data_IF_821819089401
#
_entry.id   IF_821819089401
#
_cell.length_a   1.000
_cell.length_b   1.000
_cell.length_c   1.000
_cell.angle_alpha   90.00
_cell.angle_beta   90.00
_cell.angle_gamma   90.00
#
_symmetry.space_group_name_H-M   'P 1'
#
loop_
_entity.id
_entity.type
_entity.pdbx_description
1 polymer ?
#
# COMPACT_ATOMS: atom_id res chain seq x y z
N UNK A 1 9.68 -17.25 2.38
CA UNK A 1 7.91 -17.51 2.03
C UNK A 1 7.72 -16.13 2.31
N UNK A 2 7.01 -16.13 1.24
CA UNK A 2 6.25 -14.96 0.55
C UNK A 2 5.64 -14.60 -0.95
N UNK A 3 6.17 -15.77 -1.97
CA UNK A 3 6.13 -15.78 -2.81
C UNK A 3 4.37 -16.87 -2.81
N UNK A 4 3.64 -16.05 -3.19
CA UNK A 4 2.51 -16.64 -3.55
C UNK A 4 1.83 -16.37 -5.34
N UNK A 5 0.56 -16.61 -5.24
CA UNK A 5 -0.01 -15.87 -6.34
C UNK A 5 -0.33 -14.48 -6.17
N UNK A 6 -0.35 -13.69 -5.13
CA UNK A 6 -0.39 -12.50 -4.67
C UNK A 6 0.84 -11.94 -4.34
N UNK A 7 1.28 -10.64 -5.51
CA UNK A 7 2.46 -10.12 -4.90
C UNK A 7 1.75 -8.83 -3.96
N UNK A 8 2.80 -8.59 -2.16
CA UNK A 8 2.44 -7.04 -1.87
C UNK A 8 3.51 -6.41 -2.25
N UNK A 9 2.93 -5.23 -2.81
CA UNK A 9 3.70 -4.26 -3.50
C UNK A 9 3.87 -2.75 -1.57
N UNK A 10 5.16 -2.49 -1.52
CA UNK A 10 5.91 -1.67 -0.58
C UNK A 10 5.25 -0.55 -1.33
N UNK A 11 4.30 0.66 -0.85
CA UNK A 11 3.90 2.36 -1.06
C UNK A 11 4.86 2.99 -0.85
N UNK A 12 6.11 2.71 0.42
CA UNK A 12 6.53 3.48 0.96
C UNK A 12 8.21 3.06 0.76
N UNK A 13 8.65 3.04 -0.22
CA UNK A 13 9.88 1.92 -0.36
C UNK A 13 11.38 2.59 0.10
N UNK A 14 11.04 3.72 0.35
CA UNK A 14 12.31 4.91 0.71
C UNK A 14 12.43 4.74 2.68
N UNK A 15 10.80 3.61 3.09
CA UNK A 15 10.58 3.73 4.76
C UNK A 15 10.92 3.00 4.83
N UNK A 16 10.18 2.08 6.26
CA UNK A 16 10.29 1.15 7.06
C UNK A 16 9.71 1.10 8.55
N UNK A 17 8.90 0.49 8.87
CA UNK A 17 8.30 0.61 10.67
C UNK A 17 8.99 -0.56 11.02
N UNK A 18 8.90 -0.85 12.73
CA UNK A 18 9.11 -1.62 13.32
C UNK A 18 10.16 -2.41 13.17
N UNK A 19 11.20 -1.67 12.96
CA UNK A 19 13.13 -2.14 13.00
C UNK A 19 13.15 -3.52 14.02
N UNK A 20 12.93 -3.19 15.47
CA UNK A 20 13.00 -4.33 15.95
C UNK A 20 11.79 -5.30 16.65
N UNK A 21 11.10 -5.34 16.10
CA UNK A 21 9.84 -6.04 15.98
C UNK A 21 8.90 -6.65 14.91
N UNK A 22 9.31 -6.50 13.60
CA UNK A 22 8.52 -7.13 12.41
C UNK A 22 9.70 -8.17 11.87
N UNK A 23 9.18 -9.32 11.14
CA UNK A 23 10.22 -10.04 10.56
C UNK A 23 10.61 -9.72 9.07
N UNK A 24 10.27 -8.45 8.51
CA UNK A 24 10.48 -7.93 7.57
C UNK A 24 10.41 -6.16 7.79
N UNK A 25 10.79 -5.47 8.22
CA UNK A 25 10.64 -4.33 8.65
C UNK A 25 10.32 -3.33 7.46
N UNK A 26 10.69 -3.56 5.99
CA UNK A 26 10.39 -2.45 4.80
C UNK A 26 8.89 -2.52 4.73
N UNK A 27 8.09 -3.48 4.77
CA UNK A 27 6.63 -4.18 4.67
C UNK A 27 5.81 -2.79 5.94
N UNK A 28 6.55 -3.18 6.90
CA UNK A 28 6.10 -2.88 7.81
C UNK A 28 4.85 -1.29 7.99
N UNK A 29 5.35 -0.50 7.13
CA UNK A 29 4.68 0.70 6.83
C UNK A 29 3.71 0.66 5.23
N UNK A 30 3.94 -0.25 4.35
CA UNK A 30 3.51 -0.30 3.64
C UNK A 30 2.27 -0.30 2.96
N UNK A 31 0.77 0.01 3.84
CA UNK A 31 -0.24 0.15 3.22
C UNK A 31 -0.67 1.83 3.65
N UNK A 32 -1.44 2.32 2.36
CA UNK A 32 -1.72 3.46 1.92
C UNK A 32 -2.20 4.04 3.19
N UNK A 33 -1.84 5.06 3.82
CA UNK A 33 -3.38 5.75 4.29
C UNK A 33 -4.26 6.80 3.94
N UNK A 34 -4.89 7.08 4.30
CA UNK A 34 -6.00 8.26 3.94
C UNK A 34 -5.78 9.13 2.96
N UNK A 35 -5.92 9.60 2.21
CA UNK A 35 -5.20 11.10 1.18
C UNK A 35 -4.03 10.52 0.76
N UNK A 36 -3.24 9.51 0.66
CA UNK A 36 -2.30 9.45 0.19
C UNK A 36 -2.80 8.38 -1.40
N UNK A 37 -1.32 8.46 -2.56
CA UNK A 37 -1.69 7.86 -3.46
C UNK A 37 -0.54 7.32 -3.88
N UNK A 38 -0.77 5.83 -4.53
CA UNK A 38 0.69 4.83 -5.28
C UNK A 38 0.17 5.09 -6.78
N UNK A 39 1.16 5.06 -7.36
CA UNK A 39 0.47 4.75 -8.83
C UNK A 39 1.58 3.44 -8.76
N UNK A 40 1.44 2.57 -9.84
CA UNK A 40 2.09 1.56 -9.70
C UNK A 40 2.97 1.27 -10.83
N UNK A 41 4.20 0.90 -10.73
CA UNK A 41 5.57 1.27 -11.36
C UNK A 41 5.31 0.35 -12.32
N UNK A 42 5.44 0.47 -13.59
CA UNK A 42 5.08 0.24 -14.87
C UNK A 42 3.73 -0.18 -15.42
N UNK A 43 3.06 -0.03 -14.60
CA UNK A 43 1.71 -0.17 -15.38
C UNK A 43 1.09 1.63 -14.61
N UNK A 44 -0.06 2.07 -15.59
CA UNK A 44 -0.79 3.42 -15.35
C UNK A 44 -2.18 3.21 -14.43
N UNK A 45 -1.91 1.89 -13.41
CA UNK A 45 -2.97 1.94 -12.61
C UNK A 45 -2.73 2.99 -11.46
N UNK A 46 -3.59 3.69 -11.02
CA UNK A 46 -3.22 4.73 -9.89
C UNK A 46 -4.53 4.30 -8.97
N UNK A 47 -3.84 4.36 -7.32
CA UNK A 47 -4.40 4.11 -6.70
C UNK A 47 -4.24 5.14 -5.13
N UNK A 48 -5.73 5.58 -5.38
CA UNK A 48 -5.76 6.64 -3.33
C UNK A 48 -6.53 6.10 -3.02
N UNK A 49 -6.33 6.20 -1.41
CA UNK A 49 -7.15 5.55 -0.37
C UNK A 49 -7.89 7.06 -0.08
N UNK A 50 -9.10 7.93 0.06
CA UNK A 50 -10.04 8.54 -0.28
C UNK A 50 -10.55 8.83 1.32
N UNK A 51 -10.78 7.45 1.72
CA UNK A 51 -11.91 7.82 3.64
C UNK A 51 -11.39 6.39 3.80
N UNK A 52 -11.63 5.96 5.49
CA UNK A 52 -11.97 5.30 6.00
C UNK A 52 -12.86 5.71 7.34
N UNK A 53 -13.59 4.79 7.11
CA UNK A 53 -15.55 4.77 8.33
C UNK A 53 -14.86 4.41 9.70
N UNK A 54 -15.75 4.68 10.77
CA UNK A 54 -15.28 4.51 11.81
C UNK A 54 -15.77 3.32 12.14
N UNK A 55 -16.47 2.49 11.59
CA UNK A 55 -16.42 1.04 11.83
C UNK A 55 -15.15 0.09 11.03
N UNK A 56 -14.26 1.07 10.02
CA UNK A 56 -13.06 0.69 9.45
C UNK A 56 -13.16 -0.12 8.42
N UNK A 57 -14.28 0.50 7.76
CA UNK A 57 -14.27 0.24 6.03
C UNK A 57 -13.52 1.37 5.47
N UNK A 58 -13.09 1.01 4.06
CA UNK A 58 -12.31 1.69 3.74
C UNK A 58 -13.15 2.43 2.10
N UNK A 59 -12.70 3.81 1.79
CA UNK A 59 -13.20 4.02 0.65
C UNK A 59 -11.76 3.85 -0.44
N UNK A 60 -11.81 3.19 -1.41
CA UNK A 60 -10.70 3.38 -2.14
C UNK A 60 -10.56 3.72 -3.88
N UNK A 61 -10.30 4.54 -4.71
CA UNK A 61 -10.24 4.92 -6.14
C UNK A 61 -9.32 4.25 -6.82
N UNK A 62 -9.53 3.57 -8.10
CA UNK A 62 -8.45 2.70 -8.56
C UNK A 62 -9.04 3.75 -10.04
N UNK A 63 -7.64 4.22 -10.95
CA UNK A 63 -7.76 5.08 -12.08
C UNK A 63 -7.18 3.78 -12.85
N UNK A 64 -7.18 3.28 -13.97
CA UNK A 64 -6.37 3.09 -15.16
C UNK A 64 -6.43 3.98 -16.29
N UNK A 65 -4.76 4.24 -16.57
CA UNK A 65 -4.40 5.04 -17.32
C UNK A 65 -4.31 4.63 -18.62
N UNK A 66 -5.17 5.52 -19.82
CA UNK A 66 -4.89 5.28 -20.80
C UNK A 66 -3.36 5.20 -21.47
#
# INVERSE_FOLDING_TARGET
>A
SGGGPVEVVDTHPETGACWDRSVYPPLADAPLGVGETFTVPGDATRIEVADRTPSGSWTVRISAGV
#
